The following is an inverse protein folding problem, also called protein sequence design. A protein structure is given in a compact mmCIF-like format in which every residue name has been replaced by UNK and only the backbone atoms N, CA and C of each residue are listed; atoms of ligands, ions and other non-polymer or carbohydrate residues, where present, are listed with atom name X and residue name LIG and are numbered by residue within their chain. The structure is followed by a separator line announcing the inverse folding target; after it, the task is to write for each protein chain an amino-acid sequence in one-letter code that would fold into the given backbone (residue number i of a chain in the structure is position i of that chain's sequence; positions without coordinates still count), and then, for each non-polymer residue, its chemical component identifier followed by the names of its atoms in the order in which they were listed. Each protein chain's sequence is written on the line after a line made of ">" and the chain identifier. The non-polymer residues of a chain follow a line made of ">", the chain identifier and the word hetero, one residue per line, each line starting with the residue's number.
data_IF_718168900907
#
_entry.id   IF_718168900907
#
_cell.length_a   1.000
_cell.length_b   1.000
_cell.length_c   1.000
_cell.angle_alpha   90.00
_cell.angle_beta   90.00
_cell.angle_gamma   90.00
#
_symmetry.space_group_name_H-M   'P 1'
#
loop_
_entity.id
_entity.type
_entity.pdbx_description
1 polymer ?
#
# COMPACT_ATOMS: atom_id res chain seq x y z
N UNK A 1 -7.81 38.71 27.48
CA UNK A 1 -8.70 37.19 28.50
C UNK A 1 -9.67 36.93 27.04
N UNK A 2 -9.08 36.92 25.88
CA UNK A 2 -9.80 36.96 24.67
C UNK A 2 -9.50 35.95 23.06
N UNK A 3 -8.08 35.25 23.54
CA UNK A 3 -7.44 35.05 22.28
C UNK A 3 -7.30 33.89 22.26
N UNK A 4 -7.84 32.74 22.94
CA UNK A 4 -7.83 31.33 23.09
C UNK A 4 -9.00 30.41 22.56
N UNK A 5 -9.78 30.68 21.82
CA UNK A 5 -10.95 29.92 21.23
C UNK A 5 -11.54 29.75 19.87
N UNK A 6 -10.68 30.50 19.23
CA UNK A 6 -10.50 30.52 17.62
C UNK A 6 -9.27 29.40 17.23
N UNK A 7 -9.41 28.79 17.90
CA UNK A 7 -8.27 27.40 17.15
C UNK A 7 -8.55 25.94 17.34
N UNK A 8 -10.42 25.62 17.85
CA UNK A 8 -10.55 24.36 17.86
C UNK A 8 -11.58 24.28 16.71
N UNK A 9 -11.78 24.91 16.07
CA UNK A 9 -12.85 24.50 14.51
C UNK A 9 -12.65 23.95 13.20
N UNK A 10 -11.02 23.92 12.95
CA UNK A 10 -10.52 24.32 11.94
C UNK A 10 -10.08 22.39 11.20
N UNK A 11 -10.71 21.25 12.23
CA UNK A 11 -10.96 20.00 11.99
C UNK A 11 -11.91 18.90 11.52
N UNK A 12 -13.12 20.05 10.80
CA UNK A 12 -14.03 19.09 10.38
C UNK A 12 -14.09 19.28 8.64
N UNK A 13 -14.07 18.83 8.04
CA UNK A 13 -14.11 17.94 6.69
C UNK A 13 -13.10 17.88 5.43
N UNK A 14 -11.94 16.94 5.74
CA UNK A 14 -11.85 16.35 4.89
C UNK A 14 -12.79 15.81 3.81
N UNK A 15 -13.43 15.82 3.22
CA UNK A 15 -14.89 15.19 2.73
C UNK A 15 -13.99 13.42 2.21
N UNK A 16 -15.48 12.69 2.33
CA UNK A 16 -14.77 11.39 2.31
C UNK A 16 -14.54 11.21 0.22
N UNK A 17 -14.99 11.81 -0.20
CA UNK A 17 -14.14 12.39 -1.46
C UNK A 17 -12.60 12.19 -1.72
N UNK A 18 -11.96 13.42 -0.83
CA UNK A 18 -10.83 13.41 -0.75
C UNK A 18 -9.78 12.45 -0.58
N UNK A 19 -10.58 11.46 0.64
CA UNK A 19 -9.91 10.17 1.28
C UNK A 19 -9.79 8.89 0.25
N UNK A 20 -10.87 9.19 -0.58
CA UNK A 20 -11.11 8.34 -1.65
C UNK A 20 -10.34 8.25 -2.53
N UNK A 21 -10.10 10.03 -3.04
CA UNK A 21 -9.18 10.24 -3.86
C UNK A 21 -8.13 9.53 -3.24
N UNK A 22 -7.10 10.18 -2.49
CA UNK A 22 -6.00 9.46 -1.40
C UNK A 22 -5.85 8.52 -1.43
N UNK A 23 -6.44 7.76 -1.18
CA UNK A 23 -6.59 6.31 -0.79
C UNK A 23 -6.19 5.41 -2.75
N UNK A 24 -6.75 5.61 -3.62
CA UNK A 24 -7.13 5.56 -4.87
C UNK A 24 -5.61 5.94 -5.66
N UNK A 25 -5.39 7.17 -5.14
CA UNK A 25 -3.90 7.54 -5.15
C UNK A 25 -2.45 6.91 -4.70
N UNK A 26 -2.94 6.19 -3.39
CA UNK A 26 -1.81 5.31 -3.30
C UNK A 26 -1.68 4.23 -3.94
N UNK A 27 -3.03 3.07 -3.78
CA UNK A 27 -3.37 2.07 -4.23
C UNK A 27 -3.05 1.78 -5.82
N UNK A 28 -2.99 3.44 -6.45
CA UNK A 28 -3.01 3.02 -8.01
C UNK A 28 -1.25 3.35 -8.43
N UNK A 29 -0.49 4.08 -7.64
CA UNK A 29 1.07 4.10 -7.25
C UNK A 29 1.61 2.99 -6.84
N UNK A 30 1.14 2.19 -6.16
CA UNK A 30 1.31 0.52 -5.63
C UNK A 30 1.18 0.40 -7.05
N UNK A 31 -0.23 -0.30 -7.53
CA UNK A 31 0.08 -0.91 -8.62
C UNK A 31 1.06 -0.53 -9.91
N UNK A 32 1.44 0.70 -9.69
CA UNK A 32 2.31 1.18 -11.13
C UNK A 32 3.57 0.80 -10.91
N UNK A 33 3.67 0.79 -9.69
CA UNK A 33 4.97 0.40 -8.77
C UNK A 33 5.53 -1.55 -9.28
N UNK A 34 4.69 -2.23 -9.17
CA UNK A 34 4.39 -3.61 -9.51
C UNK A 34 4.39 -4.12 -11.31
N UNK A 35 4.25 -2.83 -11.90
CA UNK A 35 4.12 -3.19 -13.30
C UNK A 35 6.32 -2.74 -13.74
N UNK A 36 6.78 -4.33 -14.05
CA UNK A 36 8.19 -4.43 -14.50
C UNK A 36 8.67 -2.96 -15.15
N UNK A 37 9.50 -2.70 -15.10
CA UNK A 37 10.31 -1.68 -15.53
C UNK A 37 10.33 -2.01 -17.56
N UNK A 38 10.90 -2.91 -17.93
CA UNK A 38 10.49 -3.68 -18.78
C UNK A 38 9.10 -3.37 -19.59
N UNK A 39 8.25 -3.69 -19.11
CA UNK A 39 6.77 -3.28 -19.81
C UNK A 39 6.57 -1.93 -19.46
N UNK A 40 7.26 -1.04 -18.90
CA UNK A 40 6.88 -0.04 -19.01
C UNK A 40 7.26 1.04 -19.99
N UNK A 41 8.64 0.59 -20.06
CA UNK A 41 9.77 0.90 -21.28
C UNK A 41 9.05 0.17 -22.79
N UNK A 42 8.41 -1.04 -22.30
CA UNK A 42 7.92 -1.61 -23.99
C UNK A 42 6.34 -0.59 -24.40
N UNK A 43 5.82 -0.11 -23.32
CA UNK A 43 4.04 0.39 -23.50
C UNK A 43 3.84 1.88 -24.08
N UNK A 44 4.70 2.71 -23.35
CA UNK A 44 4.53 4.20 -23.42
C UNK A 44 5.15 4.93 -24.63
N UNK A 45 5.02 4.36 -25.84
CA UNK A 45 5.06 5.05 -27.67
C UNK A 45 4.65 4.55 -28.44
N UNK A 46 4.50 5.51 -29.41
CA UNK A 46 3.86 5.07 -30.82
C UNK A 46 5.05 4.10 -31.35
N UNK A 47 4.89 3.22 -32.36
CA UNK A 47 5.85 2.46 -32.89
C UNK A 47 7.02 3.48 -33.65
N UNK A 48 7.92 2.82 -33.05
CA UNK A 48 8.92 3.60 -34.30
C UNK A 48 8.98 2.92 -35.64
N UNK A 49 9.16 3.14 -36.34
CA UNK A 49 9.08 2.38 -38.14
C UNK A 49 10.43 2.72 -38.43
N UNK A 50 11.49 3.54 -38.15
CA UNK A 50 12.94 3.48 -38.14
C UNK A 50 13.56 3.79 -36.90
N UNK A 51 14.67 2.76 -37.08
CA UNK A 51 15.95 2.46 -36.09
C UNK A 51 16.73 3.54 -36.49
N UNK A 52 17.52 4.48 -35.70
CA UNK A 52 18.05 5.30 -35.66
C UNK A 52 19.53 5.50 -34.36
N UNK A 53 20.73 4.48 -34.97
CA UNK A 53 21.89 4.62 -33.41
C UNK A 53 22.89 5.52 -33.59
N UNK A 54 22.85 6.57 -32.82
CA UNK A 54 24.10 7.60 -33.00
C UNK A 54 25.52 6.79 -32.23
N UNK A 55 26.58 7.06 -33.01
CA UNK A 55 27.81 6.45 -32.76
C UNK A 55 28.44 7.36 -31.91
N UNK A 56 29.76 7.23 -31.03
CA UNK A 56 30.45 7.68 -30.64
C UNK A 56 31.36 8.69 -31.60
N UNK A 57 31.46 8.68 -32.75
CA UNK A 57 32.37 9.26 -33.61
C UNK A 57 31.40 11.02 -34.31
N UNK A 58 29.74 10.61 -33.52
CA UNK A 58 29.11 11.51 -34.33
C UNK A 58 28.42 11.67 -35.27
N UNK A 59 28.49 10.03 -36.27
CA UNK A 59 27.84 9.13 -37.02
C UNK A 59 26.26 8.51 -36.86
N UNK A 60 25.53 8.46 -37.41
CA UNK A 60 24.31 7.91 -37.36
C UNK A 60 23.96 6.85 -38.29
N UNK A 61 24.14 5.50 -37.72
CA UNK A 61 23.19 4.15 -38.76
C UNK A 61 21.62 4.53 -38.42
N UNK A 62 20.83 4.32 -39.78
CA UNK A 62 19.36 4.18 -39.94
C UNK A 62 18.79 2.95 -40.67
N UNK A 63 18.19 2.37 -40.04
CA UNK A 63 17.38 1.11 -40.57
C UNK A 63 16.35 1.50 -40.19
N UNK A 64 14.91 0.63 -41.38
CA UNK A 64 13.51 0.20 -41.03
C UNK A 64 13.71 -0.71 -39.49
N UNK A 65 12.94 -0.26 -38.75
CA UNK A 65 12.65 -0.98 -37.79
C UNK A 65 11.84 -2.75 -37.72
N UNK A 66 12.47 -3.53 -37.25
CA UNK A 66 12.37 -5.13 -37.96
C UNK A 66 11.46 -5.15 -36.62
N UNK A 67 10.38 -5.60 -36.35
CA UNK A 67 9.43 -5.78 -34.92
C UNK A 67 9.76 -6.96 -34.68
N UNK A 68 10.42 -7.77 -35.20
CA UNK A 68 10.40 -9.63 -34.93
C UNK A 68 12.21 -9.65 -34.28
N UNK A 69 12.50 -8.89 -34.90
CA UNK A 69 14.79 -9.21 -34.87
C UNK A 69 15.07 -8.19 -33.74
N UNK A 70 14.40 -6.98 -33.52
CA UNK A 70 15.16 -6.03 -33.01
C UNK A 70 16.46 -5.44 -33.01
N UNK A 71 16.89 -5.67 -34.79
CA UNK A 71 18.21 -6.12 -35.59
C UNK A 71 18.42 -4.13 -35.36
N UNK A 72 19.43 -4.03 -35.17
CA UNK A 72 19.74 -2.25 -34.66
C UNK A 72 20.47 -2.51 -36.51
N UNK A 73 19.99 -1.08 -36.83
CA UNK A 73 21.26 -0.81 -37.91
C UNK A 73 22.98 -0.75 -37.87
N UNK A 74 23.62 -1.48 -38.95
CA UNK A 74 24.59 -1.56 -38.65
C UNK A 74 25.51 -0.71 -38.76
N UNK A 75 26.57 -0.66 -37.70
CA UNK A 75 27.39 0.47 -37.29
C UNK A 75 28.80 1.05 -38.60
N UNK A 76 28.30 -0.01 -39.81
CA UNK A 76 29.53 0.05 -40.17
C UNK A 76 28.55 0.82 -41.72
N UNK A 77 27.70 1.19 -41.55
CA UNK A 77 26.66 1.91 -42.59
C UNK A 77 26.55 3.62 -41.97
N UNK A 78 26.89 3.16 -40.85
CA UNK A 78 26.68 5.05 -40.25
C UNK A 78 27.71 6.14 -41.09
N UNK A 79 26.51 7.23 -41.50
CA UNK A 79 26.74 8.06 -42.17
C UNK A 79 26.75 9.85 -41.25
N UNK A 80 27.67 10.31 -41.69
CA UNK A 80 27.68 11.55 -40.76
C UNK A 80 26.34 12.79 -40.90
N UNK A 81 26.05 13.34 -39.74
CA UNK A 81 25.06 14.21 -39.98
C UNK A 81 25.30 15.23 -41.16
N UNK A 82 24.11 15.16 -42.01
CA UNK A 82 24.06 16.14 -43.00
C UNK A 82 23.36 15.51 -44.31
N UNK A 83 23.86 16.56 -45.19
CA UNK A 83 22.60 15.78 -46.29
C UNK A 83 22.29 14.59 -47.10
N UNK A 84 23.96 13.66 -47.13
CA UNK A 84 23.24 12.43 -47.17
C UNK A 84 22.71 11.51 -46.47
N UNK A 85 23.27 11.88 -44.74
CA UNK A 85 21.80 11.28 -43.66
C UNK A 85 20.58 11.60 -44.33
N UNK A 86 20.17 13.12 -44.52
CA UNK A 86 18.63 13.11 -45.00
C UNK A 86 18.04 12.73 -45.78
N UNK A 87 19.23 12.62 -47.29
CA UNK A 87 18.50 11.71 -48.17
C UNK A 87 18.13 9.85 -47.75
N UNK A 88 19.04 9.00 -46.97
CA UNK A 88 18.84 8.13 -46.51
C UNK A 88 17.77 7.92 -45.62
N UNK A 89 17.54 8.89 -45.01
CA UNK A 89 16.09 9.48 -43.68
C UNK A 89 15.29 9.24 -44.85
N UNK A 90 15.00 10.02 -46.34
CA UNK A 90 13.68 10.39 -47.07
C UNK A 90 13.43 8.85 -47.30
N UNK A 91 14.48 8.24 -48.16
CA UNK A 91 14.50 7.48 -48.90
C UNK A 91 13.63 5.65 -47.49
N UNK A 92 14.23 6.27 -46.49
CA UNK A 92 13.42 5.10 -45.48
C UNK A 92 12.07 5.43 -44.95
N UNK A 93 11.99 6.73 -45.41
CA UNK A 93 10.02 7.38 -44.62
C UNK A 93 9.52 7.20 -45.91
N UNK A 94 9.87 6.74 -47.16
CA UNK A 94 9.02 6.78 -48.30
C UNK A 94 8.79 4.54 -48.26
N UNK A 95 9.49 4.24 -47.79
CA UNK A 95 9.38 2.70 -46.98
C UNK A 95 8.65 2.58 -46.03
N UNK A 96 8.58 3.57 -45.12
CA UNK A 96 8.11 3.34 -43.59
C UNK A 96 6.39 3.49 -43.53
N UNK A 97 5.94 2.59 -42.74
CA UNK A 97 4.56 2.76 -42.98
C UNK A 97 3.85 3.73 -41.82
N UNK A 98 4.81 4.44 -40.76
CA UNK A 98 4.87 5.94 -40.24
C UNK A 98 5.94 6.51 -40.24
N UNK A 99 5.61 8.47 -40.10
CA UNK A 99 6.68 8.60 -40.31
C UNK A 99 7.33 9.33 -38.99
N UNK A 100 7.85 7.92 -38.72
CA UNK A 100 8.44 8.00 -36.88
C UNK A 100 9.50 7.19 -36.64
N UNK A 101 10.76 8.03 -36.21
CA UNK A 101 11.74 7.26 -35.86
C UNK A 101 12.15 7.07 -33.97
N UNK A 102 13.14 6.07 -33.57
CA UNK A 102 13.56 5.43 -32.69
C UNK A 102 14.83 5.99 -32.52
N UNK A 103 15.43 6.79 -31.78
CA UNK A 103 16.81 7.20 -31.58
C UNK A 103 17.64 6.63 -30.54
N UNK A 104 18.82 5.80 -30.53
CA UNK A 104 19.60 5.20 -29.59
C UNK A 104 20.47 6.01 -29.38
N UNK A 105 20.96 6.48 -28.38
CA UNK A 105 22.43 6.88 -27.94
C UNK A 105 23.43 6.71 -27.09
N UNK A 106 24.31 6.37 -27.64
CA UNK A 106 25.76 6.04 -26.59
C UNK A 106 25.34 6.37 -25.47
N UNK A 107 26.09 5.15 -24.14
CA UNK A 107 26.40 5.97 -22.80
C UNK A 107 26.97 6.89 -22.79
N UNK A 108 28.60 6.98 -23.28
CA UNK A 108 29.61 7.77 -23.30
C UNK A 108 29.02 9.13 -23.50
N UNK A 109 28.00 9.68 -24.60
CA UNK A 109 27.27 10.94 -24.40
C UNK A 109 26.25 11.31 -23.00
N UNK A 110 25.88 10.37 -22.49
CA UNK A 110 24.70 10.33 -20.65
C UNK A 110 25.70 10.43 -19.83
N UNK A 111 25.58 11.25 -19.42
CA UNK A 111 25.81 11.77 -18.00
C UNK A 111 24.39 11.03 -16.97
N UNK A 112 25.40 9.64 -16.77
CA UNK A 112 24.68 8.83 -15.66
C UNK A 112 25.27 8.78 -14.14
N UNK A 113 24.43 8.64 -13.37
CA UNK A 113 24.76 9.05 -11.92
C UNK A 113 24.01 8.44 -10.94
N UNK A 114 24.27 7.90 -9.48
CA UNK A 114 23.87 6.99 -9.14
C UNK A 114 23.71 7.86 -7.71
N UNK A 115 21.90 8.08 -7.07
CA UNK A 115 21.90 8.78 -6.55
C UNK A 115 21.02 7.57 -5.09
N UNK A 116 20.90 8.17 -3.67
CA UNK A 116 19.98 7.21 -2.94
C UNK A 116 18.99 8.56 -2.57
N UNK A 117 17.48 8.14 -2.70
CA UNK A 117 16.82 8.26 -2.21
C UNK A 117 15.68 7.47 -1.50
N UNK A 118 14.89 8.53 0.14
CA UNK A 118 14.03 7.95 0.51
C UNK A 118 12.87 7.46 -0.13
N UNK A 119 12.74 6.01 0.00
CA UNK A 119 11.13 5.07 -1.04
C UNK A 119 10.27 6.47 -1.03
N UNK A 120 9.55 7.11 0.07
CA UNK A 120 8.58 7.55 0.40
C UNK A 120 8.96 9.38 -0.67
N UNK A 121 9.95 9.92 -1.07
CA UNK A 121 10.30 10.28 -2.34
C UNK A 121 10.18 10.21 -3.61
N UNK A 122 9.93 8.41 -4.07
CA UNK A 122 9.81 8.08 -4.96
C UNK A 122 8.73 8.91 -6.23
N UNK A 123 7.81 9.16 -5.82
CA UNK A 123 6.53 9.91 -6.52
C UNK A 123 6.66 11.28 -7.12
N UNK A 124 8.24 12.22 -6.66
CA UNK A 124 8.87 13.03 -6.62
C UNK A 124 9.60 12.79 -7.12
N UNK A 125 10.61 11.92 -7.35
CA UNK A 125 11.92 11.91 -7.94
C UNK A 125 12.14 12.71 -9.26
N UNK A 126 11.79 12.13 -10.59
CA UNK A 126 11.86 12.90 -11.53
C UNK A 126 11.81 14.46 -10.97
N UNK A 127 11.03 15.42 -10.52
CA UNK A 127 10.97 16.68 -10.12
C UNK A 127 12.99 16.93 -9.61
N UNK A 128 12.68 16.44 -8.81
CA UNK A 128 14.53 16.24 -8.01
C UNK A 128 15.16 15.90 -8.13
N UNK A 129 15.29 15.09 -9.19
CA UNK A 129 16.71 14.79 -10.21
C UNK A 129 16.63 15.57 -11.29
N UNK A 130 15.72 16.30 -11.49
CA UNK A 130 15.48 17.75 -12.52
C UNK A 130 16.14 18.21 -12.34
N UNK A 131 15.66 19.27 -10.69
CA UNK A 131 16.12 20.34 -10.13
C UNK A 131 17.95 19.67 -9.46
N UNK A 132 17.97 18.85 -9.48
CA UNK A 132 19.57 18.52 -9.37
C UNK A 132 20.66 18.82 -10.77
N UNK A 133 19.92 18.22 -11.61
CA UNK A 133 20.40 18.24 -12.76
C UNK A 133 20.62 19.81 -13.46
N UNK A 134 20.20 20.33 -13.30
CA UNK A 134 19.65 22.22 -13.76
C UNK A 134 20.91 22.61 -12.68
N UNK A 135 21.24 22.51 -11.70
CA UNK A 135 22.02 22.91 -10.44
C UNK A 135 23.52 22.65 -10.81
N UNK A 136 23.93 21.37 -11.48
CA UNK A 136 25.37 20.47 -12.05
C UNK A 136 25.79 20.92 -13.29
N UNK A 137 24.62 21.28 -14.53
CA UNK A 137 24.83 21.08 -15.88
C UNK A 137 24.39 22.72 -16.25
N UNK A 138 25.65 23.04 -17.06
CA UNK A 138 25.55 24.44 -17.98
C UNK A 138 25.09 24.86 -18.55
N UNK A 139 23.63 23.95 -19.01
CA UNK A 139 22.81 24.08 -20.04
C UNK A 139 21.38 24.60 -19.56
N UNK A 140 20.90 25.30 -20.50
CA UNK A 140 19.36 25.69 -19.67
C UNK A 140 18.35 24.33 -19.56
N UNK A 141 17.25 24.59 -18.62
CA UNK A 141 16.45 23.34 -18.46
C UNK A 141 15.79 22.85 -19.74
N UNK A 142 15.13 23.55 -20.59
CA UNK A 142 14.77 22.77 -21.67
C UNK A 142 15.74 21.78 -22.76
N UNK A 143 17.19 22.07 -22.06
CA UNK A 143 17.92 21.70 -23.33
C UNK A 143 18.50 20.48 -22.27
N UNK A 144 18.10 19.66 -21.06
CA UNK A 144 18.16 18.84 -20.82
C UNK A 144 17.57 17.87 -20.72
N UNK A 145 17.49 16.74 -21.65
CA UNK A 145 17.09 15.07 -21.35
C UNK A 145 17.34 14.60 -20.30
N UNK A 146 16.09 14.31 -19.42
CA UNK A 146 16.73 12.83 -18.28
C UNK A 146 15.46 12.47 -17.93
N UNK A 147 15.64 10.94 -17.70
CA UNK A 147 15.32 10.24 -17.24
C UNK A 147 15.74 9.47 -16.09
N UNK A 148 15.04 8.17 -15.19
CA UNK A 148 15.91 7.69 -14.11
C UNK A 148 15.20 6.10 -13.92
N UNK A 149 15.88 5.22 -13.46
CA UNK A 149 14.94 3.94 -12.92
C UNK A 149 15.97 3.42 -11.68
N UNK A 150 15.17 3.28 -11.27
CA UNK A 150 15.64 1.98 -9.83
C UNK A 150 15.94 0.86 -10.02
N UNK A 151 17.78 1.05 -9.86
CA UNK A 151 18.85 0.12 -9.96
C UNK A 151 18.09 -1.37 -8.78
N UNK A 152 18.34 -0.80 -7.72
CA UNK A 152 18.25 -1.50 -6.47
C UNK A 152 17.08 -0.68 -4.90
N UNK A 153 15.88 -1.56 -4.31
CA UNK A 153 15.68 -0.89 -3.30
C UNK A 153 16.31 -1.91 -2.00
N UNK A 154 16.55 -0.91 -1.06
CA UNK A 154 17.20 -1.29 0.10
C UNK A 154 15.87 -1.22 1.47
N UNK A 155 15.21 -2.53 1.57
CA UNK A 155 14.36 -2.25 2.17
C UNK A 155 14.26 -2.18 3.98
N UNK A 156 15.80 -2.15 4.17
CA UNK A 156 16.01 -2.05 5.73
C UNK A 156 16.14 -0.65 6.25
N UNK A 157 17.08 0.07 4.99
CA UNK A 157 17.34 1.42 5.29
C UNK A 157 16.08 2.64 4.60
N UNK A 158 15.06 1.92 3.86
CA UNK A 158 13.80 2.60 3.59
C UNK A 158 14.46 3.63 2.09
N UNK A 159 15.43 3.41 1.54
CA UNK A 159 16.22 4.15 0.67
C UNK A 159 15.97 3.14 -0.72
N UNK A 160 16.03 4.06 -1.68
CA UNK A 160 16.03 3.86 -3.07
C UNK A 160 17.57 4.03 -3.69
N UNK A 161 18.37 3.10 -4.72
CA UNK A 161 19.44 3.24 -5.66
C UNK A 161 18.73 3.48 -6.78
N UNK A 162 18.70 4.93 -7.10
CA UNK A 162 18.02 5.37 -8.64
C UNK A 162 19.87 5.90 -9.46
N UNK A 163 19.68 5.15 -10.49
CA UNK A 163 20.26 5.59 -11.51
C UNK A 163 19.70 6.83 -12.24
N UNK A 164 20.11 7.92 -12.29
CA UNK A 164 20.06 9.26 -13.26
C UNK A 164 20.54 9.33 -14.43
N UNK A 165 19.91 9.40 -15.54
CA UNK A 165 20.51 9.41 -16.68
C UNK A 165 20.28 10.79 -17.60
N UNK A 166 21.46 11.71 -18.03
CA UNK A 166 20.87 12.87 -18.43
C UNK A 166 21.53 12.98 -19.98
N UNK A 167 21.10 13.32 -20.69
CA UNK A 167 22.09 13.94 -22.33
C UNK A 167 21.76 15.54 -22.61
N UNK A 168 22.28 15.81 -22.83
CA UNK A 168 22.55 17.29 -22.92
C UNK A 168 22.10 17.64 -24.61
N UNK A 169 20.47 18.32 -24.93
CA UNK A 169 19.96 18.39 -26.28
C UNK A 169 20.97 18.60 -27.29
N UNK A 170 21.72 19.85 -27.42
CA UNK A 170 22.70 20.10 -27.97
C UNK A 170 23.82 19.36 -28.92
N UNK A 171 23.87 17.85 -27.94
CA UNK A 171 24.75 16.62 -28.94
C UNK A 171 24.39 16.05 -29.55
N UNK A 172 22.71 16.32 -29.62
CA UNK A 172 21.74 15.02 -30.38
C UNK A 172 21.53 16.26 -31.33
N UNK A 173 21.49 17.90 -31.29
CA UNK A 173 20.76 18.75 -32.11
C UNK A 173 20.60 18.32 -33.52
N UNK A 174 22.14 18.33 -34.30
CA UNK A 174 21.97 18.11 -35.61
C UNK A 174 21.61 16.74 -36.10
N UNK A 175 21.48 15.55 -35.28
CA UNK A 175 20.27 14.81 -35.85
C UNK A 175 19.12 15.04 -35.35
N UNK A 176 18.33 15.67 -34.66
CA UNK A 176 17.15 16.21 -34.42
C UNK A 176 16.88 17.41 -35.72
N UNK A 177 17.29 17.97 -36.22
CA UNK A 177 17.38 18.93 -37.23
C UNK A 177 17.07 18.09 -38.97
N UNK A 178 18.09 16.57 -38.87
CA UNK A 178 17.89 15.98 -39.82
C UNK A 178 17.06 14.99 -39.85
N UNK A 179 16.28 14.42 -39.23
CA UNK A 179 15.63 14.25 -38.76
C UNK A 179 14.14 14.70 -38.93
N UNK A 180 13.67 15.87 -38.48
CA UNK A 180 12.82 16.59 -38.97
C UNK A 180 13.12 17.65 -40.57
N UNK A 181 13.68 17.43 -40.93
CA UNK A 181 14.51 17.76 -42.75
C UNK A 181 13.77 17.09 -43.42
N UNK A 182 13.87 15.67 -42.88
CA UNK A 182 13.15 14.01 -43.57
C UNK A 182 11.75 13.90 -43.58
N UNK A 183 11.48 15.22 -42.51
CA UNK A 183 9.84 15.08 -42.14
C UNK A 183 9.58 14.23 -41.55
N UNK A 184 10.37 13.50 -40.74
CA UNK A 184 10.46 12.38 -39.76
C UNK A 184 10.17 13.05 -37.96
N UNK A 185 9.33 12.01 -37.48
CA UNK A 185 9.07 12.69 -35.73
C UNK A 185 9.71 11.53 -35.19
N UNK A 186 10.77 12.56 -33.96
CA UNK A 186 11.26 11.55 -33.09
C UNK A 186 10.26 11.42 -32.14
N UNK A 187 9.96 9.78 -31.84
CA UNK A 187 9.22 9.29 -30.58
C UNK A 187 9.50 8.86 -29.29
N UNK A 188 11.06 8.37 -29.52
CA UNK A 188 11.67 7.78 -28.47
C UNK A 188 13.35 8.05 -28.73
N UNK A 189 13.73 8.82 -27.14
CA UNK A 189 15.63 8.27 -27.34
C UNK A 189 15.94 7.50 -26.33
N UNK A 190 16.64 6.42 -26.78
CA UNK A 190 16.81 5.22 -25.64
C UNK A 190 18.44 5.46 -25.45
N UNK A 191 18.97 4.52 -24.53
CA UNK A 191 20.34 4.78 -24.18
C UNK A 191 21.25 3.32 -24.42
N UNK A 192 22.19 3.07 -24.76
CA UNK A 192 22.94 2.11 -25.04
C UNK A 192 22.44 0.82 -25.68
N UNK A 193 21.31 1.03 -26.42
CA UNK A 193 20.72 -0.06 -27.49
C UNK A 193 21.80 -0.62 -28.61
N UNK A 194 22.73 0.65 -29.21
CA UNK A 194 23.81 0.16 -30.41
C UNK A 194 24.71 -0.44 -29.66
N UNK A 195 25.14 -0.63 -28.10
CA UNK A 195 26.62 -0.99 -27.27
C UNK A 195 25.84 -2.48 -26.86
N UNK A 196 24.79 -2.85 -26.67
CA UNK A 196 24.08 -4.10 -26.44
C UNK A 196 24.25 -4.06 -25.03
N UNK A 197 24.23 -3.08 -24.44
CA UNK A 197 23.92 -2.54 -23.17
C UNK A 197 22.65 -1.65 -22.74
N UNK A 198 21.01 -1.99 -23.03
CA UNK A 198 20.21 -1.09 -23.32
C UNK A 198 20.15 -0.57 -21.82
N UNK A 199 19.74 0.55 -21.59
CA UNK A 199 19.75 1.13 -20.13
C UNK A 199 18.16 1.34 -20.21
N UNK A 200 17.04 0.85 -19.43
CA UNK A 200 15.59 1.14 -19.53
C UNK A 200 14.92 2.29 -19.19
N UNK A 201 15.70 3.41 -19.94
CA UNK A 201 15.30 4.81 -19.80
C UNK A 201 14.43 5.23 -21.43
N UNK A 202 13.94 6.71 -20.77
CA UNK A 202 13.54 7.04 -22.67
C UNK A 202 13.55 8.97 -22.18
N UNK A 203 14.54 9.07 -22.77
CA UNK A 203 14.88 10.54 -22.58
C UNK A 203 14.01 11.61 -22.79
N UNK A 204 12.84 11.17 -23.89
CA UNK A 204 11.87 12.01 -24.44
C UNK A 204 10.55 11.86 -23.75
N UNK A 205 10.61 11.12 -22.86
CA UNK A 205 9.41 11.05 -21.88
C UNK A 205 9.71 12.25 -20.94
N UNK A 206 8.82 13.11 -21.90
CA UNK A 206 8.84 14.20 -19.99
C UNK A 206 7.31 13.76 -19.44
N UNK A 207 8.13 13.51 -18.39
CA UNK A 207 7.10 12.92 -17.56
C UNK A 207 5.85 13.58 -17.07
N UNK A 208 4.69 13.07 -17.80
CA UNK A 208 3.69 12.71 -17.53
C UNK A 208 3.15 11.43 -17.28
N UNK A 209 3.26 10.88 -15.97
CA UNK A 209 2.73 9.19 -15.52
C UNK A 209 1.38 9.44 -15.08
N UNK A 210 0.74 10.33 -16.37
CA UNK A 210 -0.91 9.74 -16.57
C UNK A 210 -1.53 8.80 -17.22
N UNK A 211 -1.94 7.58 -16.65
CA UNK A 211 -2.23 6.77 -16.82
C UNK A 211 -3.15 6.78 -17.93
N UNK A 212 -3.85 8.32 -18.17
CA UNK A 212 -4.97 8.63 -18.91
C UNK A 212 -4.02 8.58 -20.69
N UNK A 213 -2.51 8.66 -20.40
CA UNK A 213 -2.24 8.64 -22.28
C UNK A 213 -1.87 7.66 -22.28
N UNK A 214 -1.60 6.42 -21.19
CA UNK A 214 -1.35 4.95 -21.74
C UNK A 214 -2.57 4.27 -21.56
N UNK A 215 -3.88 5.24 -21.70
CA UNK A 215 -5.16 4.30 -21.35
C UNK A 215 -5.83 5.02 -22.86
N UNK A 216 -5.84 6.16 -23.35
CA UNK A 216 -5.39 6.93 -24.36
C UNK A 216 -5.20 5.94 -25.79
N UNK A 217 -4.22 5.41 -25.28
CA UNK A 217 -3.04 4.68 -26.39
C UNK A 217 -4.00 3.01 -26.20
N UNK A 218 -4.39 2.65 -25.10
CA UNK A 218 -5.25 0.81 -25.42
C UNK A 218 -5.94 1.18 -26.77
N UNK A 219 -6.20 -0.12 -27.07
CA UNK A 219 -6.62 -0.96 -28.11
C UNK A 219 -8.50 -0.53 -27.78
N UNK A 220 -9.40 0.03 -28.41
CA UNK A 220 -10.89 -0.09 -28.14
C UNK A 220 -11.88 -1.07 -27.50
N UNK A 221 -10.88 -2.20 -28.05
CA UNK A 221 -11.01 -3.42 -27.27
C UNK A 221 -10.81 -3.40 -25.73
N UNK A 222 -9.80 -3.43 -25.11
CA UNK A 222 -8.58 -3.43 -24.14
C UNK A 222 -9.31 -2.52 -23.08
N UNK A 223 -10.22 -1.60 -23.61
CA UNK A 223 -10.65 -0.21 -22.86
C UNK A 223 -12.05 -0.94 -22.29
N UNK A 224 -12.73 -1.14 -23.30
CA UNK A 224 -14.25 -2.42 -23.22
C UNK A 224 -14.08 -3.28 -22.22
N UNK A 225 -12.39 -4.32 -21.72
CA UNK A 225 -12.54 -4.84 -21.48
C UNK A 225 -12.23 -5.08 -19.72
N UNK A 226 -11.43 -3.72 -19.98
CA UNK A 226 -10.88 -3.13 -18.61
C UNK A 226 -12.64 -2.80 -17.85
N UNK A 227 -13.47 -2.00 -18.96
CA UNK A 227 -14.14 -0.98 -18.68
C UNK A 227 -15.09 -2.28 -17.54
N UNK A 228 -15.34 -3.49 -18.20
CA UNK A 228 -16.00 -4.67 -17.78
C UNK A 228 -15.85 -5.34 -16.60
N UNK A 229 -14.10 -5.22 -16.33
CA UNK A 229 -13.71 -5.88 -15.72
C UNK A 229 -14.02 -4.90 -14.29
N UNK A 230 -13.72 -3.58 -14.27
CA UNK A 230 -14.31 -3.06 -13.20
C UNK A 230 -15.68 -2.89 -13.12
N UNK A 231 -16.46 -2.92 -13.99
CA UNK A 231 -18.00 -2.47 -13.09
C UNK A 231 -17.96 -3.93 -12.40
N UNK A 232 -17.45 -5.95 -13.09
CA UNK A 232 -17.77 -6.69 -12.21
C UNK A 232 -17.00 -6.22 -10.76
N UNK A 233 -16.36 -5.76 -10.91
CA UNK A 233 -15.30 -5.73 -9.50
C UNK A 233 -16.25 -4.82 -8.54
N UNK A 234 -17.17 -3.94 -9.49
CA UNK A 234 -17.57 -2.87 -8.45
C UNK A 234 -19.25 -3.42 -7.85
N UNK A 235 -19.79 -4.09 -8.83
CA UNK A 235 -20.91 -5.24 -8.94
C UNK A 235 -20.91 -6.27 -7.55
N UNK A 236 -19.56 -6.84 -7.56
CA UNK A 236 -19.49 -7.78 -6.60
C UNK A 236 -19.67 -7.71 -4.97
N UNK A 237 -19.64 -6.42 -4.51
CA UNK A 237 -20.21 -6.35 -3.28
C UNK A 237 -21.44 -5.50 -2.80
N UNK A 238 -22.65 -5.21 -4.28
CA UNK A 238 -23.55 -5.38 -4.33
C UNK A 238 -24.17 -6.79 -4.32
N UNK A 239 -23.65 -7.80 -5.06
CA UNK A 239 -24.26 -8.92 -4.81
C UNK A 239 -24.10 -9.41 -3.26
N UNK A 240 -22.86 -9.36 -2.81
CA UNK A 240 -22.63 -9.83 -1.29
C UNK A 240 -23.72 -9.21 -0.32
N UNK A 241 -24.41 -8.01 -0.61
CA UNK A 241 -25.26 -7.40 0.53
C UNK A 241 -26.73 -8.24 0.15
N UNK A 242 -26.98 -8.15 -0.93
CA UNK A 242 -28.20 -9.28 -1.52
C UNK A 242 -28.39 -10.23 -0.38
N UNK A 243 -27.05 -11.21 -0.61
CA UNK A 243 -27.22 -12.52 0.24
C UNK A 243 -27.06 -12.27 1.74
N UNK A 244 -26.68 -11.05 2.59
CA UNK A 244 -26.28 -10.79 3.54
C UNK A 244 -28.31 -10.44 4.16
N UNK A 245 -29.08 -9.64 3.21
CA UNK A 245 -30.39 -9.83 3.46
C UNK A 245 -30.87 -11.06 3.45
N UNK A 246 -30.82 -11.84 2.41
CA UNK A 246 -31.52 -13.25 2.85
C UNK A 246 -31.07 -14.16 4.30
N UNK A 247 -29.92 -14.09 4.29
CA UNK A 247 -29.68 -14.79 5.70
C UNK A 247 -29.99 -13.82 7.26
N UNK A 248 -30.50 -12.84 7.18
CA UNK A 248 -31.02 -12.25 8.48
C UNK A 248 -32.86 -12.17 8.21
N UNK A 249 -33.18 -12.35 7.20
CA UNK A 249 -34.56 -12.87 7.28
C UNK A 249 -34.68 -14.33 7.54
N UNK A 250 -33.95 -15.42 7.36
CA UNK A 250 -33.37 -16.07 7.58
C UNK A 250 -33.25 -16.66 8.94
N UNK A 251 -32.64 -15.41 9.79
CA UNK A 251 -32.35 -15.58 11.29
C UNK A 251 -33.57 -15.36 11.78
N UNK A 252 -34.01 -14.09 11.15
CA UNK A 252 -35.90 -13.11 11.85
C UNK A 252 -36.84 -14.50 11.66
N UNK A 253 -36.62 -15.34 10.42
CA UNK A 253 -37.92 -16.24 10.82
C UNK A 253 -37.36 -17.23 11.38
N UNK A 254 -36.01 -17.84 11.88
CA UNK A 254 -35.69 -19.00 13.09
C UNK A 254 -35.86 -18.19 14.05
N UNK A 255 -35.89 -16.66 14.55
CA UNK A 255 -36.82 -16.38 15.80
C UNK A 255 -37.69 -16.26 15.97
N UNK A 256 -38.26 -16.05 15.52
CA UNK A 256 -40.07 -15.90 14.88
C UNK A 256 -40.66 -17.58 15.51
N UNK A 257 -39.95 -18.40 15.17
CA UNK A 257 -40.03 -19.90 15.36
C UNK A 257 -39.76 -20.41 16.45
N UNK A 258 -38.21 -19.67 17.38
CA UNK A 258 -37.93 -19.94 18.55
C UNK A 258 -39.16 -19.41 19.68
N UNK A 259 -40.21 -19.83 20.86
CA UNK A 259 -40.37 -19.66 21.85
C UNK A 259 -39.42 -18.94 22.92
N UNK A 260 -38.88 -17.30 22.81
CA UNK A 260 -38.86 -16.75 23.84
C UNK A 260 -39.57 -17.11 25.14
N UNK A 261 -38.82 -17.65 26.24
CA UNK A 261 -40.15 -17.25 27.62
C UNK A 261 -40.16 -15.86 27.43
N UNK A 262 -41.52 -15.03 27.51
CA UNK A 262 -41.72 -13.73 27.91
C UNK A 262 -41.42 -13.20 29.37
N UNK A 263 -40.19 -12.63 29.65
CA UNK A 263 -39.79 -11.57 30.23
C UNK A 263 -40.64 -10.91 31.03
N UNK A 264 -42.65 -10.46 30.03
CA UNK A 264 -43.39 -10.61 30.79
C UNK A 264 -44.19 -11.11 31.81
N UNK A 265 -43.75 -12.25 32.03
CA UNK A 265 -44.35 -13.72 33.17
C UNK A 265 -43.65 -13.65 34.55
N UNK A 266 -42.34 -12.38 33.91
CA UNK A 266 -41.91 -12.87 35.43
C UNK A 266 -42.46 -11.89 36.73
N UNK A 267 -42.89 -12.26 37.77
CA UNK A 267 -43.71 -11.79 38.58
C UNK A 267 -43.00 -10.90 39.45
N UNK A 268 -43.21 -9.86 39.93
CA UNK A 268 -43.06 -8.87 40.80
C UNK A 268 -41.87 -9.94 42.15
N UNK A 269 -42.24 -10.65 42.62
CA UNK A 269 -41.60 -11.55 43.37
C UNK A 269 -40.44 -12.14 42.73
N UNK A 270 -40.43 -12.75 41.64
CA UNK A 270 -39.18 -13.00 41.30
C UNK A 270 -38.24 -11.85 40.76
N UNK A 271 -38.74 -10.68 40.26
CA UNK A 271 -37.64 -9.71 40.39
C UNK A 271 -37.19 -9.04 42.32
N UNK A 272 -37.53 -9.71 42.81
CA UNK A 272 -37.52 -9.14 44.09
C UNK A 272 -36.75 -10.12 44.79
N UNK A 273 -37.06 -11.64 44.59
CA UNK A 273 -35.74 -12.59 44.83
C UNK A 273 -35.20 -12.43 44.25
N UNK A 274 -34.52 -12.34 42.88
CA UNK A 274 -33.08 -11.90 42.19
C UNK A 274 -32.48 -10.53 43.08
N UNK A 275 -33.26 -9.57 43.38
CA UNK A 275 -32.74 -7.91 44.16
C UNK A 275 -31.90 -8.59 45.16
N UNK A 276 -32.74 -9.20 46.07
CA UNK A 276 -32.21 -9.71 47.98
C UNK A 276 -31.16 -10.99 47.43
N UNK A 277 -31.33 -11.69 46.01
CA UNK A 277 -30.24 -12.59 45.90
C UNK A 277 -28.63 -11.57 45.54
N UNK A 278 -29.59 -10.72 45.08
CA UNK A 278 -28.04 -9.73 44.25
C UNK A 278 -27.68 -8.81 46.02
N UNK A 279 -28.34 -8.31 46.46
CA UNK A 279 -27.74 -7.28 47.65
C UNK A 279 -27.03 -8.30 48.90
N UNK A 280 -27.18 -9.53 48.57
CA UNK A 280 -26.64 -10.52 49.74
C UNK A 280 -25.21 -10.87 49.05
N UNK A 281 -24.92 -10.75 47.92
CA UNK A 281 -23.51 -10.65 47.43
C UNK A 281 -22.75 -10.26 47.87
N UNK A 282 -21.54 -10.24 48.36
CA UNK A 282 -20.54 -9.89 48.68
C UNK A 282 -20.02 -8.66 47.56
N UNK A 283 -19.86 -7.46 47.66
CA UNK A 283 -19.15 -6.49 46.65
C UNK A 283 -17.68 -7.05 46.07
N UNK A 284 -17.94 -7.17 44.78
CA UNK A 284 -16.44 -7.72 44.17
C UNK A 284 -14.90 -7.31 44.37
N UNK A 285 -15.23 -5.70 45.10
CA UNK A 285 -13.64 -5.07 45.67
C UNK A 285 -13.61 -5.96 46.89
N UNK A 286 -14.72 -6.31 48.00
CA UNK A 286 -14.42 -7.25 48.91
C UNK A 286 -13.84 -8.24 48.40
N UNK A 287 -14.20 -8.90 47.66
CA UNK A 287 -13.63 -10.24 46.90
C UNK A 287 -12.19 -9.97 46.71
N UNK A 288 -11.71 -8.76 45.61
CA UNK A 288 -10.61 -8.75 45.29
C UNK A 288 -9.46 -8.12 46.22
N UNK A 289 -9.74 -7.41 47.63
CA UNK A 289 -9.22 -7.63 48.84
C UNK A 289 -8.74 -8.53 49.21
N UNK A 290 -9.78 -9.57 49.87
CA UNK A 290 -9.71 -10.71 50.23
C UNK A 290 -8.26 -11.12 49.65
N UNK A 291 -8.67 -11.75 48.07
CA UNK A 291 -7.99 -11.85 47.36
C UNK A 291 -6.23 -11.47 47.71
N UNK A 292 -6.14 -10.33 47.89
CA UNK A 292 -4.79 -9.56 47.72
C UNK A 292 -4.35 -9.77 49.48
N UNK A 293 -4.73 -9.41 50.17
CA UNK A 293 -4.21 -9.92 51.55
C UNK A 293 -3.72 -11.55 51.75
N UNK A 294 -4.71 -12.65 50.88
CA UNK A 294 -4.63 -13.83 51.25
C UNK A 294 -3.38 -14.48 50.94
N UNK A 295 -3.47 -13.87 49.62
CA UNK A 295 -2.30 -14.32 48.50
C UNK A 295 -0.74 -14.38 49.09
N UNK A 296 -0.30 -15.48 48.80
CA UNK A 296 1.34 -15.29 49.10
C UNK A 296 2.52 -14.29 48.18
N UNK A 297 3.28 -13.68 48.75
CA UNK A 297 3.84 -12.50 47.96
C UNK A 297 4.74 -13.16 46.61
N UNK A 298 5.00 -14.95 46.88
CA UNK A 298 5.43 -15.45 45.76
C UNK A 298 4.49 -16.14 44.69
N UNK A 299 3.11 -16.01 44.69
CA UNK A 299 2.13 -16.44 43.79
C UNK A 299 1.59 -15.56 42.45
N UNK A 300 1.37 -15.46 41.63
CA UNK A 300 1.21 -14.73 40.06
C UNK A 300 0.07 -15.72 40.01
N UNK A 301 -0.73 -14.27 40.00
CA UNK A 301 -2.35 -14.67 39.26
C UNK A 301 -2.42 -14.59 37.58
N UNK A 302 -2.76 -15.87 36.65
CA UNK A 302 -2.27 -15.53 35.36
C UNK A 302 -3.74 -15.11 34.54
N UNK A 303 -5.46 -15.61 35.54
CA UNK A 303 -6.69 -15.29 34.96
C UNK A 303 -7.36 -15.64 36.05
N UNK A 304 -8.56 -14.74 36.47
CA UNK A 304 -9.52 -14.03 37.31
C UNK A 304 -11.22 -14.55 36.53
N UNK A 305 -11.90 -15.34 36.82
CA UNK A 305 -12.94 -15.30 36.17
C UNK A 305 -14.09 -15.90 37.42
N UNK A 306 -15.03 -14.64 37.29
CA UNK A 306 -16.35 -14.76 38.20
C UNK A 306 -17.30 -15.04 37.58
N UNK A 307 -17.98 -16.17 37.32
CA UNK A 307 -19.58 -17.13 36.90
C UNK A 307 -20.29 -16.80 37.86
N UNK A 308 -21.31 -16.02 38.45
CA UNK A 308 -21.95 -16.29 39.03
C UNK A 308 -21.76 -16.42 40.47
N UNK A 309 -21.48 -17.04 41.44
CA UNK A 309 -21.28 -17.54 42.61
C UNK A 309 -19.79 -18.52 42.53
N UNK A 310 -19.53 -18.46 41.18
CA UNK A 310 -18.14 -19.39 41.29
C UNK A 310 -17.16 -18.49 40.59
N UNK A 311 -15.75 -18.71 41.30
CA UNK A 311 -14.59 -17.49 41.00
C UNK A 311 -13.41 -19.22 41.10
N UNK A 312 -13.25 -18.47 39.42
CA UNK A 312 -12.30 -19.27 38.78
C UNK A 312 -10.83 -19.03 38.80
N UNK A 313 -9.43 -19.32 39.61
CA UNK A 313 -8.44 -18.38 39.60
C UNK A 313 -7.47 -19.27 38.54
N UNK A 314 -6.36 -18.93 37.84
CA UNK A 314 -5.16 -19.66 37.33
C UNK A 314 -4.25 -18.81 38.14
N UNK A 315 -3.53 -19.79 38.68
CA UNK A 315 -2.40 -19.63 39.48
C UNK A 315 -1.13 -20.56 38.86
N UNK A 316 -0.02 -20.03 39.03
CA UNK A 316 1.06 -20.34 38.90
C UNK A 316 1.84 -21.13 40.51
N UNK A 317 2.01 -21.93 40.74
CA UNK A 317 2.14 -21.97 42.34
C UNK A 317 1.27 -22.35 43.11
N UNK A 318 0.51 -23.61 42.56
CA UNK A 318 -1.43 -23.71 43.10
C UNK A 318 -1.10 -24.41 44.34
N UNK A 319 -0.20 -24.96 44.97
CA UNK A 319 -0.26 -25.52 46.29
C UNK A 319 -0.77 -24.71 47.51
N UNK A 320 0.53 -23.92 47.53
CA UNK A 320 0.86 -22.78 48.29
C UNK A 320 -0.75 -22.12 48.27
N UNK A 321 -1.04 -21.20 47.49
CA UNK A 321 -1.95 -20.81 46.88
C UNK A 321 -3.65 -21.29 47.67
N UNK A 322 -3.46 -22.52 47.51
CA UNK A 322 -4.59 -23.25 47.76
C UNK A 322 -4.62 -23.53 49.35
N UNK A 323 -3.47 -23.82 50.04
CA UNK A 323 -3.72 -23.53 51.71
C UNK A 323 -4.02 -22.49 52.15
N UNK A 324 -3.55 -21.20 51.83
CA UNK A 324 -4.12 -20.12 52.15
C UNK A 324 -5.16 -19.22 51.72
N UNK A 325 -5.73 -19.73 50.74
CA UNK A 325 -7.13 -19.32 50.49
C UNK A 325 -8.21 -20.03 50.88
N UNK A 326 -7.81 -21.64 51.44
CA UNK A 326 -8.83 -22.53 51.99
C UNK A 326 -9.19 -21.78 54.06
N UNK A 327 -8.24 -20.89 54.09
CA UNK A 327 -8.38 -19.87 55.65
C UNK A 327 -9.49 -18.80 55.41
N UNK A 328 -9.34 -18.22 54.00
CA UNK A 328 -10.58 -16.74 53.63
C UNK A 328 -11.82 -17.00 54.26
N UNK A 329 -12.12 -15.89 54.67
CA UNK A 329 -13.81 -15.93 55.13
C UNK A 329 -14.61 -15.59 54.35
N UNK A 330 -14.41 -15.49 52.95
CA UNK A 330 -14.86 -15.23 51.82
C UNK A 330 -15.01 -16.24 50.53
N UNK A 331 -14.54 -17.09 50.96
CA UNK A 331 -14.01 -18.10 49.77
C UNK A 331 -14.42 -19.74 50.74
N UNK A 332 -15.15 -20.72 49.60
CA UNK A 332 -15.33 -22.21 50.13
C UNK A 332 -14.87 -22.76 48.83
N UNK A 333 -14.13 -23.87 49.34
CA UNK A 333 -13.82 -25.15 48.04
C UNK A 333 -14.53 -25.39 47.38
N UNK A 334 -15.06 -25.33 46.07
CA UNK A 334 -15.94 -25.59 44.63
C UNK A 334 -15.94 -26.92 44.66
N UNK A 335 -16.50 -27.76 44.88
CA UNK A 335 -16.29 -29.43 44.34
C UNK A 335 -16.45 -29.45 42.66
N UNK A 336 -15.46 -29.67 42.11
CA UNK A 336 -15.56 -29.99 40.65
C UNK A 336 -14.43 -29.89 39.65
N UNK A 337 -14.30 -30.11 38.71
CA UNK A 337 -13.20 -30.01 37.59
C UNK A 337 -12.65 -28.10 37.44
N UNK A 338 -11.52 -28.07 38.17
CA UNK A 338 -10.50 -27.24 37.55
C UNK A 338 -9.67 -27.98 36.70
N UNK A 339 -9.30 -27.09 35.36
CA UNK A 339 -8.24 -27.49 34.66
C UNK A 339 -6.71 -27.34 35.56
N UNK A 340 -5.94 -27.79 35.03
CA UNK A 340 -4.26 -28.58 35.82
C UNK A 340 -3.27 -27.20 35.74
N UNK A 341 -3.88 -26.58 37.07
CA UNK A 341 -3.27 -24.83 37.63
C UNK A 341 -4.01 -24.14 37.77
N UNK A 342 -5.60 -24.48 37.79
CA UNK A 342 -6.89 -23.48 38.02
C UNK A 342 -7.36 -24.07 39.41
N UNK A 343 -7.63 -22.99 40.20
CA UNK A 343 -8.72 -23.38 41.62
C UNK A 343 -10.20 -23.21 41.28
N UNK A 344 -10.92 -23.15 41.67
CA UNK A 344 -12.29 -23.16 41.98
C UNK A 344 -12.84 -22.94 43.20
N UNK A 345 -13.64 -21.85 43.91
CA UNK A 345 -13.82 -21.77 44.90
C UNK A 345 -15.19 -21.12 44.79
N UNK A 346 -15.97 -21.16 45.90
CA UNK A 346 -17.43 -20.75 45.64
C UNK A 346 -17.70 -19.26 46.59
N UNK A 347 -17.78 -18.27 46.62
CA UNK A 347 -18.07 -17.20 47.38
C UNK A 347 -19.39 -17.50 48.34
N UNK A 348 -18.56 -17.51 49.73
CA UNK A 348 -19.71 -17.71 51.12
C UNK A 348 -20.49 -16.39 51.20
N UNK A 349 -21.89 -16.74 51.28
CA UNK A 349 -22.50 -15.62 51.74
C UNK A 349 -22.33 -14.57 53.04
N UNK A 350 -21.95 -13.20 52.81
CA UNK A 350 -22.05 -12.68 53.84
C UNK A 350 -23.33 -12.67 55.35
N UNK A 351 -22.74 -13.08 55.72
CA UNK A 351 -23.62 -13.56 57.59
C UNK A 351 -23.85 -12.10 57.79
N UNK A 352 -25.17 -11.28 57.95
CA UNK A 352 -25.71 -10.04 58.19
C UNK A 352 -26.25 -9.87 59.71
N UNK A 353 -25.09 -10.83 60.23
CA UNK A 353 -25.15 -10.87 62.19
C UNK A 353 -23.79 -11.26 62.69
N UNK A 354 -22.68 -9.38 62.68
CA UNK A 354 -21.83 -9.33 63.06
C UNK A 354 -22.30 -7.68 63.68
N UNK A 355 -23.13 -7.87 65.01
CA UNK A 355 -23.57 -6.14 65.63
C UNK A 355 -24.23 -6.21 66.76
N UNK A 356 -23.80 -7.22 67.75
CA UNK A 356 -23.97 -6.54 68.77
C UNK A 356 -22.73 -7.40 69.87
N UNK A 357 -22.23 -6.94 70.70
CA UNK A 357 -21.21 -6.72 71.51
C UNK A 357 -21.64 -6.80 73.07
N UNK A 358 -20.74 -8.21 73.76
CA UNK A 358 -20.60 -7.68 75.31
C UNK A 358 -21.80 -7.34 76.01
N UNK A 359 -22.01 -7.97 76.68
CA UNK A 359 -21.92 -8.52 78.12
C UNK A 359 -21.61 -7.25 79.00
N UNK A 360 -22.59 -7.14 80.45
CA UNK A 360 -22.01 -6.82 81.10
C UNK A 360 -21.16 -7.80 82.21
#
# INVERSE_FOLDING_TARGET
>A
MVAQESKHEALAGTSLAERAREALGWWRDELAAMVPNALRARKAGRRAAIDCVLLPDGRAAVALAEPRKGALPDPAEALASGPTLVARLRALAELAPERTVRLSVPRDLCFMRRTRLPARALGHAGAILRHEAEGLMPFAPAEILGDWYVETEDTDARELNIVHVVLARPRIRALEEAIAEAGLTLVRIGVGHGEGRPVPVDLLSVDDPSLLAGVAALSPFAKLAGGAALLILLATPFLAIGQQEAELDALRAARAASPKPAVAALSAGAVADFLDARALRPPVAQVLDDLARTLPRDAVLSDLKLEGDRLTIGLQGAERARAALRDSALLAPAPGDAAPGQLAFTLRALDASGGEGSQP
#
